data_IF_603384565388
#
_entry.id   IF_603384565388
#
_cell.length_a   1.000
_cell.length_b   1.000
_cell.length_c   1.000
_cell.angle_alpha   90.00
_cell.angle_beta   90.00
_cell.angle_gamma   90.00
#
_symmetry.space_group_name_H-M   'P 1'
#
loop_
_entity.id
_entity.type
_entity.pdbx_description
1 polymer ?
#
# COMPACT_ATOMS: atom_id res chain seq x y z
N UNK A 1 7.50 2.77 92.26
CA UNK A 1 6.13 3.30 91.38
C UNK A 1 6.43 3.64 89.65
N UNK A 2 6.93 2.07 89.12
CA UNK A 2 7.18 2.29 87.64
C UNK A 2 6.29 1.98 86.89
N UNK A 3 6.16 3.16 85.44
CA UNK A 3 4.87 3.12 84.99
C UNK A 3 5.39 2.95 83.77
N UNK A 4 4.50 1.66 83.33
CA UNK A 4 4.96 0.58 82.16
C UNK A 4 4.54 1.36 81.01
N UNK A 5 4.89 1.66 80.26
CA UNK A 5 4.22 2.98 78.62
C UNK A 5 4.39 1.43 77.55
N UNK A 6 3.55 1.08 77.35
CA UNK A 6 2.53 0.28 76.48
C UNK A 6 2.76 0.79 74.87
N UNK A 7 3.61 0.64 73.96
CA UNK A 7 3.56 1.15 72.42
C UNK A 7 2.87 -0.44 71.73
N UNK A 8 1.44 0.22 70.95
CA UNK A 8 0.67 -0.23 70.22
C UNK A 8 1.39 -0.11 68.75
N UNK A 9 1.60 -0.95 68.56
CA UNK A 9 2.35 -1.03 66.96
C UNK A 9 0.98 -1.08 65.97
N UNK A 10 1.06 -0.21 65.02
CA UNK A 10 -0.62 -0.31 64.57
C UNK A 10 0.33 -0.87 62.90
N UNK A 11 0.24 -2.18 62.24
CA UNK A 11 0.75 -2.67 61.31
C UNK A 11 -0.80 -2.21 59.97
N UNK A 12 -0.33 -1.33 59.47
CA UNK A 12 -0.80 -1.11 58.70
C UNK A 12 -0.75 -1.78 57.29
N UNK A 13 -1.97 -2.65 57.03
CA UNK A 13 -1.56 -3.45 55.74
C UNK A 13 -1.96 -2.25 54.44
N UNK A 14 -0.64 -2.32 53.70
CA UNK A 14 -0.54 -2.20 52.14
C UNK A 14 -1.37 -2.94 51.34
N UNK A 15 -2.81 -3.04 50.73
CA UNK A 15 -2.96 -3.87 50.26
C UNK A 15 -2.70 -3.29 48.64
N UNK A 16 -1.93 -3.77 48.04
CA UNK A 16 -1.51 -3.61 46.56
C UNK A 16 -2.38 -4.27 46.31
N UNK A 17 -3.60 -3.79 45.25
CA UNK A 17 -3.89 -3.78 44.15
C UNK A 17 -3.31 -3.81 43.23
N UNK A 18 -2.94 -5.52 42.71
CA UNK A 18 -2.97 -5.26 41.32
C UNK A 18 -4.32 -5.04 40.41
N UNK A 19 -3.59 -4.35 39.86
CA UNK A 19 -4.86 -3.45 38.34
C UNK A 19 -4.29 -4.37 37.38
N UNK A 20 -5.12 -5.15 37.24
CA UNK A 20 -5.22 -6.04 35.87
C UNK A 20 -4.61 -5.12 34.89
N UNK A 21 -3.70 -5.34 34.11
CA UNK A 21 -3.47 -4.94 33.35
C UNK A 21 -4.24 -4.52 32.07
N UNK A 22 -4.94 -3.81 31.76
CA UNK A 22 -5.96 -3.42 30.82
C UNK A 22 -5.88 -4.71 29.09
N UNK A 23 -6.92 -5.49 29.43
CA UNK A 23 -6.92 -6.53 27.93
C UNK A 23 -6.72 -6.12 26.77
N UNK A 24 -5.60 -6.14 26.19
CA UNK A 24 -5.21 -5.57 24.91
C UNK A 24 -6.45 -5.79 23.53
N UNK A 25 -6.52 -4.71 23.08
CA UNK A 25 -7.54 -5.36 21.93
C UNK A 25 -7.25 -6.38 21.25
N UNK A 26 -8.53 -7.02 20.49
CA UNK A 26 -8.22 -7.95 19.84
C UNK A 26 -8.19 -7.54 18.09
N UNK A 27 -7.10 -8.38 17.52
CA UNK A 27 -7.56 -8.05 16.05
C UNK A 27 -8.87 -8.04 15.48
N UNK A 28 -9.87 -8.50 15.61
CA UNK A 28 -11.02 -8.32 15.08
C UNK A 28 -11.70 -7.06 15.96
N UNK A 29 -11.74 -6.73 17.07
CA UNK A 29 -11.89 -5.25 17.70
C UNK A 29 -11.30 -4.57 17.26
N UNK A 30 -9.97 -4.50 16.62
CA UNK A 30 -9.22 -3.39 16.20
C UNK A 30 -9.64 -3.42 14.62
N UNK A 31 -9.66 -4.15 14.08
CA UNK A 31 -10.45 -4.51 12.77
C UNK A 31 -11.55 -3.39 12.42
N UNK A 32 -12.77 -4.09 13.53
CA UNK A 32 -14.28 -3.29 13.28
C UNK A 32 -14.28 -1.73 13.94
N UNK A 33 -13.22 -1.18 14.69
CA UNK A 33 -12.90 0.16 14.90
C UNK A 33 -12.61 1.03 14.04
N UNK A 34 -11.55 0.65 13.39
CA UNK A 34 -10.90 0.92 12.13
C UNK A 34 -11.90 1.12 10.76
N UNK A 35 -12.83 0.06 10.72
CA UNK A 35 -14.04 -0.08 9.95
C UNK A 35 -14.97 1.38 9.99
N UNK A 36 -15.55 1.31 11.65
CA UNK A 36 -16.14 2.09 12.15
C UNK A 36 -15.84 3.53 11.68
N UNK A 37 -14.62 3.82 11.59
CA UNK A 37 -13.88 5.10 11.55
C UNK A 37 -13.30 5.54 10.30
N UNK A 38 -13.41 4.10 9.18
CA UNK A 38 -13.37 4.49 7.76
C UNK A 38 -15.42 4.60 7.22
N UNK A 39 -16.08 4.40 7.75
CA UNK A 39 -16.92 4.55 7.40
C UNK A 39 -17.54 5.89 7.81
N UNK A 40 -16.94 6.85 8.60
CA UNK A 40 -17.75 8.24 8.81
C UNK A 40 -16.64 9.05 8.41
N UNK A 41 -15.26 8.37 8.03
CA UNK A 41 -14.27 9.40 7.57
C UNK A 41 -14.81 9.66 5.93
N UNK A 42 -14.80 8.36 4.95
CA UNK A 42 -14.89 8.28 3.62
C UNK A 42 -15.64 9.40 3.19
N UNK A 43 -17.16 9.37 3.70
CA UNK A 43 -17.94 10.37 3.59
C UNK A 43 -18.13 11.15 3.64
N UNK A 44 -16.92 11.96 4.51
CA UNK A 44 -16.87 13.35 4.76
C UNK A 44 -15.66 14.04 4.00
N UNK A 45 -14.91 12.67 3.51
CA UNK A 45 -14.32 13.52 1.98
C UNK A 45 -15.28 13.26 0.61
N UNK A 46 -16.12 12.94 0.74
CA UNK A 46 -16.95 12.68 -0.53
C UNK A 46 -17.52 14.45 -0.32
N UNK A 47 -17.65 14.68 0.22
CA UNK A 47 -18.23 15.60 1.26
C UNK A 47 -17.44 17.13 0.49
N UNK A 48 -16.35 17.10 0.56
CA UNK A 48 -15.33 17.74 -0.05
C UNK A 48 -15.13 17.73 -1.48
N UNK A 49 -14.80 16.90 -1.70
CA UNK A 49 -14.67 16.67 -2.97
C UNK A 49 -15.98 16.99 -4.31
N UNK A 50 -16.98 16.67 -3.33
CA UNK A 50 -18.35 17.37 -3.95
C UNK A 50 -18.58 19.31 -4.31
N UNK A 51 -17.98 19.51 -2.87
CA UNK A 51 -17.89 20.88 -2.89
C UNK A 51 -17.27 21.38 -4.40
N UNK A 52 -15.56 20.68 -4.06
CA UNK A 52 -14.89 21.30 -5.27
C UNK A 52 -15.25 21.17 -6.76
N UNK A 53 -16.13 19.91 -7.10
CA UNK A 53 -16.84 19.58 -7.77
C UNK A 53 -18.01 20.74 -8.67
N UNK A 54 -18.60 21.09 -7.74
CA UNK A 54 -19.51 22.41 -8.10
C UNK A 54 -18.43 23.39 -8.85
N UNK A 55 -17.62 23.40 -8.16
CA UNK A 55 -16.29 25.01 -8.39
C UNK A 55 -15.79 24.53 -10.29
N UNK A 56 -15.85 23.23 -10.48
CA UNK A 56 -15.53 23.10 -11.94
C UNK A 56 -16.09 21.66 -12.32
N UNK A 57 -17.94 22.12 -13.03
CA UNK A 57 -18.84 21.56 -13.06
C UNK A 57 -18.48 20.26 -14.55
N UNK A 58 -19.04 19.12 -13.90
CA UNK A 58 -17.90 18.13 -14.70
C UNK A 58 -16.97 17.27 -14.83
N UNK A 59 -15.96 17.91 -14.06
CA UNK A 59 -14.76 17.37 -13.68
C UNK A 59 -14.94 16.43 -12.59
N UNK A 60 -14.69 14.92 -12.37
CA UNK A 60 -14.74 13.80 -11.46
C UNK A 60 -13.01 14.11 -11.09
N UNK A 61 -12.94 14.64 -9.38
CA UNK A 61 -11.39 14.71 -8.97
C UNK A 61 -11.51 14.01 -7.99
N UNK A 62 -10.01 13.30 -7.31
CA UNK A 62 -9.91 12.48 -6.53
C UNK A 62 -8.49 12.68 -5.70
N UNK A 63 -8.83 12.03 -4.88
CA UNK A 63 -8.28 13.13 -3.60
C UNK A 63 -6.83 12.31 -3.41
N UNK A 64 -6.05 13.19 -3.02
CA UNK A 64 -4.83 12.57 -2.88
C UNK A 64 -3.76 13.03 -1.63
N UNK A 65 -4.18 13.99 -0.91
CA UNK A 65 -3.38 14.53 0.03
C UNK A 65 -3.49 15.97 0.96
N UNK A 66 -3.20 16.61 1.69
CA UNK A 66 -2.66 17.88 2.22
C UNK A 66 -1.62 18.13 1.43
N UNK A 67 -1.94 19.49 1.33
CA UNK A 67 -0.84 20.24 0.93
C UNK A 67 -0.38 21.12 2.59
N UNK A 68 0.76 21.95 2.03
CA UNK A 68 1.59 22.39 3.20
C UNK A 68 0.82 23.33 3.89
N UNK A 69 0.04 24.43 3.47
CA UNK A 69 -0.91 25.33 3.69
C UNK A 69 -2.14 24.13 4.64
N UNK A 70 -2.30 23.07 4.74
CA UNK A 70 -3.58 22.79 4.84
C UNK A 70 -4.71 22.36 4.26
N UNK A 71 -4.41 22.99 2.42
CA UNK A 71 -5.86 22.22 2.14
C UNK A 71 -5.67 21.26 1.34
N UNK A 72 -7.26 20.94 1.40
CA UNK A 72 -6.94 19.67 0.67
C UNK A 72 -6.65 19.53 -0.41
N UNK A 73 -5.63 18.72 -1.07
CA UNK A 73 -5.48 18.14 -2.05
C UNK A 73 -5.89 17.38 -3.12
N UNK A 74 -5.98 17.66 -4.67
CA UNK A 74 -6.93 16.79 -5.50
C UNK A 74 -6.02 16.50 -6.44
N UNK A 75 -6.49 15.58 -7.54
CA UNK A 75 -5.85 15.32 -8.81
C UNK A 75 -6.94 14.44 -9.77
N UNK A 76 -6.50 15.01 -11.23
CA UNK A 76 -7.47 14.13 -12.07
C UNK A 76 -8.05 12.73 -12.09
N UNK A 77 -8.09 11.97 -12.92
CA UNK A 77 -7.89 10.41 -13.38
C UNK A 77 -6.63 9.71 -13.58
N UNK A 78 -5.95 11.01 -14.24
CA UNK A 78 -5.08 10.67 -15.19
C UNK A 78 -3.55 10.24 -13.79
N UNK A 79 -3.65 10.92 -12.43
CA UNK A 79 -3.00 10.53 -11.05
C UNK A 79 -2.99 9.19 -10.62
N UNK A 80 -1.71 8.75 -10.70
CA UNK A 80 -1.58 7.36 -10.42
C UNK A 80 -2.32 6.38 -9.21
N UNK A 81 -2.36 7.64 -8.36
CA UNK A 81 -3.56 7.58 -7.01
C UNK A 81 -4.85 7.45 -7.17
N UNK A 82 -5.62 8.03 -8.54
CA UNK A 82 -7.11 8.14 -8.34
C UNK A 82 -7.77 6.48 -8.06
N UNK A 83 -7.60 5.15 -8.63
CA UNK A 83 -8.26 4.25 -8.38
C UNK A 83 -8.32 4.14 -6.51
N UNK A 84 -7.45 5.04 -6.15
CA UNK A 84 -7.64 4.31 -4.61
C UNK A 84 -8.56 4.71 -3.78
N UNK A 85 -9.12 6.04 -3.76
CA UNK A 85 -10.26 6.01 -2.84
C UNK A 85 -11.58 5.19 -3.21
N UNK A 86 -11.71 5.05 -4.18
CA UNK A 86 -12.77 4.85 -4.78
C UNK A 86 -12.82 2.69 -4.45
N UNK A 87 -11.39 2.78 -4.46
CA UNK A 87 -10.80 1.23 -3.62
C UNK A 87 -11.26 1.10 -2.18
N UNK A 88 -10.78 2.10 -1.54
CA UNK A 88 -11.25 2.14 -0.14
C UNK A 88 -12.81 2.10 0.01
N UNK A 89 -13.88 2.82 -0.80
CA UNK A 89 -15.40 2.61 -0.36
C UNK A 89 -15.69 1.32 -0.60
N UNK A 90 -14.86 0.31 -1.86
CA UNK A 90 -15.33 -0.92 -2.15
C UNK A 90 -14.84 -1.68 -0.75
N UNK A 91 -13.67 -1.53 -0.41
CA UNK A 91 -13.32 -1.81 1.13
C UNK A 91 -14.43 -1.71 2.03
N UNK A 92 -14.67 -0.68 2.33
CA UNK A 92 -15.66 0.04 3.55
C UNK A 92 -16.78 -1.31 3.05
N UNK A 93 -17.81 -1.15 1.64
CA UNK A 93 -18.70 -1.93 1.38
C UNK A 93 -18.69 -3.36 2.11
N UNK A 94 -17.01 -4.17 1.21
CA UNK A 94 -16.60 -5.65 1.72
C UNK A 94 -17.29 -6.03 3.30
N UNK A 95 -16.52 -5.08 4.11
CA UNK A 95 -16.60 -5.10 5.56
C UNK A 95 -17.79 -5.09 6.31
N UNK A 96 -18.71 -4.11 5.56
CA UNK A 96 -20.14 -3.31 6.58
C UNK A 96 -21.11 -3.60 5.43
N UNK A 97 -21.29 -4.29 4.44
CA UNK A 97 -22.40 -4.63 3.44
C UNK A 97 -23.29 -3.99 3.26
N UNK A 98 -22.48 -2.38 3.59
CA UNK A 98 -23.92 -1.33 3.67
C UNK A 98 -23.41 -0.56 2.22
N UNK A 99 -24.70 -0.77 1.26
CA UNK A 99 -24.67 -0.13 -0.14
C UNK A 99 -24.31 1.16 -0.41
N UNK A 100 -24.57 2.59 0.57
CA UNK A 100 -24.16 3.38 0.23
C UNK A 100 -22.53 3.40 -0.49
N UNK A 101 -21.72 2.79 0.33
CA UNK A 101 -20.23 2.83 0.25
C UNK A 101 -19.90 2.03 -1.14
N UNK A 102 -20.95 1.48 -1.60
CA UNK A 102 -20.87 0.58 -3.21
C UNK A 102 -21.30 1.38 -4.09
N UNK A 103 -22.44 2.28 -3.88
CA UNK A 103 -22.69 4.04 -4.56
C UNK A 103 -21.86 5.07 -4.53
N UNK A 104 -21.02 5.31 -3.71
CA UNK A 104 -20.15 6.27 -3.37
C UNK A 104 -18.91 5.63 -4.37
N UNK A 105 -18.08 4.17 -4.27
CA UNK A 105 -17.46 3.77 -5.56
C UNK A 105 -17.45 3.96 -6.64
N UNK A 106 -18.84 3.50 -6.79
CA UNK A 106 -19.96 3.58 -8.80
C UNK A 106 -19.60 5.02 -8.70
N UNK A 107 -19.75 6.12 -7.77
CA UNK A 107 -19.80 7.30 -8.26
C UNK A 107 -18.64 7.68 -9.14
N UNK A 108 -17.28 7.14 -8.48
CA UNK A 108 -15.72 7.57 -9.09
C UNK A 108 -15.55 7.14 -10.22
N UNK A 109 -15.89 5.79 -10.02
CA UNK A 109 -14.81 4.63 -11.40
C UNK A 109 -15.47 4.91 -12.19
N UNK A 110 -16.83 5.22 -13.07
CA UNK A 110 -16.67 5.87 -14.39
C UNK A 110 -15.65 6.96 -15.26
N UNK A 111 -15.05 7.93 -14.27
CA UNK A 111 -14.20 8.47 -14.19
C UNK A 111 -12.81 8.03 -14.52
N UNK A 112 -12.90 6.54 -14.26
CA UNK A 112 -11.38 5.92 -14.81
C UNK A 112 -11.57 5.05 -16.03
N UNK A 113 -12.23 5.41 -16.71
CA UNK A 113 -12.79 4.25 -17.68
C UNK A 113 -11.76 4.40 -18.24
N UNK A 114 -11.55 5.51 -18.98
CA UNK A 114 -10.65 5.98 -19.76
C UNK A 114 -9.49 5.77 -20.18
N UNK A 115 -8.66 5.51 -18.86
CA UNK A 115 -7.69 4.63 -18.31
C UNK A 115 -7.45 3.31 -18.77
N UNK A 116 -8.41 2.45 -19.78
CA UNK A 116 -8.26 1.45 -20.13
C UNK A 116 -7.47 1.55 -21.71
N UNK A 117 -7.60 2.80 -22.57
CA UNK A 117 -6.27 2.75 -23.56
C UNK A 117 -5.33 3.62 -23.55
N UNK A 118 -4.79 3.85 -21.90
CA UNK A 118 -3.90 4.70 -21.62
C UNK A 118 -2.63 4.06 -21.40
N UNK A 119 -1.73 4.18 -22.37
CA UNK A 119 -0.46 3.53 -23.16
C UNK A 119 0.83 4.16 -22.30
N UNK A 120 0.73 5.92 -22.26
CA UNK A 120 1.86 6.50 -21.51
C UNK A 120 2.41 6.49 -20.23
N UNK A 121 1.68 5.49 -19.22
CA UNK A 121 1.95 5.34 -18.09
C UNK A 121 2.24 4.06 -17.68
N UNK A 122 2.82 3.66 -16.92
CA UNK A 122 2.43 1.84 -16.32
C UNK A 122 1.38 1.90 -15.02
N UNK A 123 1.17 3.50 -14.42
CA UNK A 123 0.51 3.12 -13.06
C UNK A 123 -1.12 3.03 -13.49
N UNK A 124 -1.36 2.64 -14.44
CA UNK A 124 -2.90 2.07 -14.78
C UNK A 124 -3.37 0.74 -14.27
N UNK A 125 -2.30 0.09 -13.90
CA UNK A 125 -2.32 -1.08 -12.66
C UNK A 125 -2.98 -0.78 -11.32
N UNK A 126 -2.28 0.27 -10.38
CA UNK A 126 -2.83 0.50 -9.51
C UNK A 126 -4.08 1.27 -9.57
N UNK A 127 -4.37 2.22 -10.33
CA UNK A 127 -5.68 2.94 -10.74
C UNK A 127 -7.02 1.91 -11.03
N UNK A 128 -7.08 0.83 -12.32
CA UNK A 128 -7.87 -0.28 -12.65
C UNK A 128 -8.10 -1.56 -11.54
N UNK A 129 -6.99 -1.81 -11.18
CA UNK A 129 -7.20 -2.91 -10.11
C UNK A 129 -7.66 -2.46 -8.36
N UNK A 130 -7.72 -1.08 -8.49
CA UNK A 130 -7.81 -0.98 -6.78
C UNK A 130 -9.36 -0.43 -6.98
N UNK A 131 -10.28 -0.03 -8.50
CA UNK A 131 -11.19 0.63 -8.62
C UNK A 131 -12.19 -0.61 -9.18
N UNK A 132 -11.67 -1.27 -10.64
CA UNK A 132 -12.48 -2.29 -11.69
C UNK A 132 -12.74 -3.81 -10.77
N UNK A 133 -11.36 -3.57 -10.54
CA UNK A 133 -10.92 -5.18 -10.02
C UNK A 133 -11.48 -5.58 -8.59
N UNK A 134 -11.86 -4.34 -7.59
CA UNK A 134 -12.64 -4.26 -6.69
C UNK A 134 -13.66 -4.54 -6.82
N UNK A 135 -14.63 -3.77 -7.94
CA UNK A 135 -16.31 -4.21 -8.40
C UNK A 135 -16.29 -5.25 -8.73
N UNK A 136 -15.46 -5.64 -9.58
CA UNK A 136 -15.22 -7.16 -9.87
C UNK A 136 -15.63 -7.94 -8.86
N UNK A 137 -14.29 -8.51 -8.17
CA UNK A 137 -14.46 -9.22 -7.13
C UNK A 137 -15.51 -9.19 -6.10
N UNK A 138 -16.25 -8.03 -6.25
CA UNK A 138 -17.83 -7.87 -4.63
C UNK A 138 -18.81 -7.43 -5.76
N UNK A 139 -18.96 -7.89 -6.65
CA UNK A 139 -19.94 -8.33 -7.28
C UNK A 139 -20.32 -9.24 -8.48
N UNK A 140 -19.86 -10.07 -7.92
CA UNK A 140 -19.80 -11.86 -8.53
C UNK A 140 -19.56 -11.82 -10.23
N UNK A 141 -18.14 -11.10 -10.03
CA UNK A 141 -17.09 -11.06 -12.11
C UNK A 141 -18.40 -11.59 -12.86
N UNK A 142 -18.98 -10.76 -12.95
CA UNK A 142 -20.43 -10.75 -14.11
C UNK A 142 -20.53 -9.92 -14.41
N UNK A 143 -19.91 -8.26 -14.25
CA UNK A 143 -19.91 -7.40 -15.15
C UNK A 143 -18.96 -7.37 -16.15
N UNK A 144 -19.53 -7.77 -17.61
CA UNK A 144 -18.67 -7.70 -18.99
C UNK A 144 -18.10 -6.09 -19.13
N UNK A 145 -18.97 -4.63 -18.80
CA UNK A 145 -18.32 -4.11 -19.01
C UNK A 145 -17.02 -3.71 -18.04
N UNK A 146 -17.05 -4.25 -16.90
CA UNK A 146 -15.70 -3.84 -16.18
C UNK A 146 -14.65 -4.91 -16.09
N UNK A 147 -14.92 -6.13 -16.56
CA UNK A 147 -14.23 -6.84 -17.54
C UNK A 147 -13.37 -6.61 -18.33
N UNK A 148 -14.01 -5.95 -19.78
CA UNK A 148 -13.70 -5.59 -20.80
C UNK A 148 -12.60 -3.96 -20.08
N UNK A 149 -12.89 -3.84 -19.46
CA UNK A 149 -12.03 -2.15 -19.08
C UNK A 149 -10.51 -3.11 -17.93
N UNK A 150 -10.73 -3.79 -17.29
CA UNK A 150 -9.24 -4.44 -16.94
C UNK A 150 -8.73 -5.36 -18.32
N UNK A 151 -9.52 -6.36 -19.05
CA UNK A 151 -8.62 -6.55 -20.37
C UNK A 151 -7.96 -5.82 -21.49
N UNK A 152 -8.66 -4.42 -21.41
CA UNK A 152 -8.28 -3.51 -22.20
C UNK A 152 -6.98 -2.62 -21.43
N UNK A 153 -7.46 -2.28 -20.46
CA UNK A 153 -6.25 -1.90 -19.55
C UNK A 153 -4.81 -2.58 -19.60
N UNK A 154 -5.03 -3.81 -19.49
CA UNK A 154 -3.84 -5.18 -19.48
C UNK A 154 -3.57 -5.14 -21.02
N UNK A 155 -4.16 -5.05 -21.77
CA UNK A 155 -3.34 -5.22 -23.00
C UNK A 155 -2.81 -3.91 -23.35
N UNK A 156 -3.22 -2.67 -23.07
CA UNK A 156 -2.65 -0.85 -23.04
C UNK A 156 -1.31 -1.11 -22.16
N UNK A 157 -1.33 -1.64 -20.92
CA UNK A 157 0.24 -1.93 -20.32
C UNK A 157 1.21 -2.77 -20.64
N UNK A 158 0.19 -3.94 -21.05
CA UNK A 158 1.24 -5.00 -22.19
C UNK A 158 2.21 -3.94 -23.35
N UNK A 159 1.50 -2.67 -23.81
CA UNK A 159 2.52 -2.34 -24.96
C UNK A 159 3.66 -1.43 -24.58
N UNK A 160 3.49 -1.21 -23.34
CA UNK A 160 4.93 -0.82 -22.43
C UNK A 160 5.95 -1.66 -22.48
N UNK A 161 5.94 -2.87 -22.77
CA UNK A 161 6.75 -3.81 -22.60
C UNK A 161 7.24 -3.80 -23.72
N UNK A 162 8.80 -4.15 -23.28
CA UNK A 162 10.05 -4.30 -24.44
C UNK A 162 10.70 -5.46 -24.08
N UNK A 163 10.64 -6.28 -25.00
CA UNK A 163 11.39 -7.99 -25.33
C UNK A 163 12.81 -7.71 -24.71
N UNK A 164 13.85 -6.77 -25.71
CA UNK A 164 15.15 -7.09 -25.29
C UNK A 164 15.41 -6.69 -23.45
N UNK A 165 14.63 -5.40 -23.41
CA UNK A 165 14.62 -5.01 -21.71
C UNK A 165 14.43 -6.12 -21.22
N UNK A 166 12.97 -6.85 -21.27
CA UNK A 166 12.17 -8.10 -20.49
C UNK A 166 11.90 -7.19 -19.44
N UNK A 167 11.02 -6.16 -19.46
CA UNK A 167 10.44 -4.99 -18.68
C UNK A 167 9.02 -4.44 -19.38
N UNK A 168 8.25 -3.69 -18.65
CA UNK A 168 7.37 -2.19 -18.95
C UNK A 168 8.22 -1.41 -18.47
N UNK A 169 8.10 -0.09 -19.31
CA UNK A 169 8.41 0.89 -19.38
C UNK A 169 7.22 1.66 -18.39
N UNK A 170 8.27 2.24 -17.15
CA UNK A 170 7.74 3.49 -16.39
C UNK A 170 6.61 4.15 -16.96
N UNK A 171 7.74 5.43 -17.13
CA UNK A 171 7.21 6.72 -17.66
C UNK A 171 7.95 7.05 -19.10
N UNK A 172 7.34 7.82 -19.47
CA UNK A 172 7.70 8.82 -20.70
C UNK A 172 8.60 10.40 -19.88
N UNK A 173 9.95 10.28 -19.57
CA UNK A 173 10.20 11.24 -19.17
C UNK A 173 12.24 11.50 -20.47
N UNK A 174 11.96 12.59 -20.87
CA UNK A 174 13.36 12.50 -21.37
C UNK A 174 14.52 12.40 -20.81
N UNK A 175 14.74 12.52 -19.44
CA UNK A 175 15.65 12.49 -18.82
C UNK A 175 16.31 10.66 -18.45
N UNK A 176 15.51 10.40 -19.39
CA UNK A 176 15.64 8.53 -19.36
C UNK A 176 15.15 8.33 -20.24
N UNK A 177 15.70 6.98 -20.81
CA UNK A 177 16.06 6.35 -21.96
C UNK A 177 14.66 4.95 -22.29
N UNK A 178 14.58 4.55 -21.08
CA UNK A 178 13.73 3.23 -20.92
C UNK A 178 13.78 2.98 -19.09
N UNK A 179 13.22 3.74 -18.30
CA UNK A 179 12.88 4.03 -17.05
C UNK A 179 12.18 2.71 -16.79
N UNK A 180 12.87 2.24 -15.66
CA UNK A 180 11.81 1.03 -15.14
C UNK A 180 11.56 1.69 -13.24
N UNK A 181 11.05 1.24 -12.56
CA UNK A 181 10.84 1.56 -11.29
C UNK A 181 10.17 0.35 -10.30
N UNK A 182 10.41 -0.32 -9.04
CA UNK A 182 10.49 -1.17 -8.56
C UNK A 182 8.70 -1.21 -8.51
N UNK A 183 7.66 0.15 -8.40
CA UNK A 183 6.45 0.57 -8.53
C UNK A 183 5.70 -0.66 -9.56
N UNK A 184 6.52 -0.86 -10.68
CA UNK A 184 5.91 -1.53 -11.95
C UNK A 184 5.74 -3.44 -11.26
N UNK A 185 6.20 -3.42 -10.14
CA UNK A 185 5.74 -4.64 -9.65
C UNK A 185 4.33 -4.93 -9.05
N UNK A 186 3.49 -3.84 -9.14
CA UNK A 186 2.22 -3.51 -8.39
C UNK A 186 1.61 -4.01 -9.61
N UNK A 187 1.56 -3.12 -10.63
CA UNK A 187 0.70 -3.10 -11.60
C UNK A 187 0.82 -4.63 -12.75
N UNK A 188 2.06 -5.08 -12.17
CA UNK A 188 1.70 -6.99 -13.04
C UNK A 188 0.53 -7.76 -12.74
N UNK A 189 -0.36 -7.23 -11.46
CA UNK A 189 -1.51 -7.69 -11.23
C UNK A 189 -2.51 -7.70 -11.82
N UNK A 190 -2.67 -6.49 -12.92
CA UNK A 190 -3.49 -6.29 -13.79
C UNK A 190 -3.40 -7.08 -15.15
N UNK A 191 -1.93 -7.29 -15.61
CA UNK A 191 -1.61 -8.43 -16.71
C UNK A 191 -1.99 -9.62 -16.35
N UNK A 192 -1.62 -10.02 -14.89
CA UNK A 192 -2.20 -11.67 -15.06
C UNK A 192 -3.87 -11.62 -14.24
N UNK A 193 -4.53 -10.79 -13.76
CA UNK A 193 -5.81 -10.56 -13.58
C UNK A 193 -7.12 -11.01 -14.90
N UNK A 194 -6.30 -10.19 -16.25
CA UNK A 194 -7.15 -10.06 -17.25
C UNK A 194 -6.89 -11.22 -17.95
N UNK A 195 -6.11 -12.19 -17.52
CA UNK A 195 -6.07 -13.37 -17.86
C UNK A 195 -7.39 -14.00 -17.21
N UNK A 196 -7.91 -13.99 -16.70
CA UNK A 196 -9.54 -14.79 -16.04
C UNK A 196 -10.34 -14.09 -16.63
N UNK A 197 -10.72 -13.03 -16.89
CA UNK A 197 -11.19 -12.30 -17.58
C UNK A 197 -11.47 -12.39 -19.19
N UNK A 198 -10.30 -13.19 -20.24
CA UNK A 198 -10.51 -14.04 -21.43
C UNK A 198 -9.68 -13.17 -22.27
N UNK A 199 -8.51 -12.49 -21.27
CA UNK A 199 -7.20 -11.67 -21.56
C UNK A 199 -5.86 -12.33 -22.43
N UNK A 200 -5.45 -12.52 -23.20
CA UNK A 200 -4.40 -13.19 -23.75
C UNK A 200 -3.27 -13.65 -22.85
N UNK A 201 -3.35 -15.31 -23.22
CA UNK A 201 -2.31 -15.71 -22.06
C UNK A 201 -1.12 -15.25 -22.17
N UNK A 202 -0.27 -14.83 -23.06
CA UNK A 202 1.11 -14.12 -23.29
C UNK A 202 1.23 -13.01 -21.87
N UNK A 203 0.06 -12.48 -21.45
CA UNK A 203 0.31 -11.40 -20.42
C UNK A 203 0.92 -11.96 -19.22
N UNK A 204 1.00 -13.03 -18.94
CA UNK A 204 1.77 -14.16 -18.28
C UNK A 204 3.12 -14.01 -18.30
N UNK A 205 3.44 -14.35 -19.47
CA UNK A 205 4.85 -14.50 -20.07
C UNK A 205 5.27 -12.90 -19.43
N UNK A 206 4.68 -11.89 -20.10
CA UNK A 206 5.34 -10.41 -20.00
C UNK A 206 4.97 -10.26 -18.44
N UNK A 207 4.29 -10.46 -17.57
CA UNK A 207 4.55 -10.34 -16.45
C UNK A 207 5.82 -11.13 -15.39
N UNK A 208 6.15 -12.41 -16.08
CA UNK A 208 6.99 -13.15 -15.50
C UNK A 208 8.42 -12.62 -15.84
N UNK A 209 8.14 -12.00 -17.08
CA UNK A 209 9.59 -11.47 -17.71
C UNK A 209 10.02 -10.40 -16.97
N UNK A 210 9.07 -9.33 -16.89
CA UNK A 210 9.23 -8.37 -15.77
C UNK A 210 9.70 -8.89 -14.23
N UNK A 211 9.10 -9.44 -13.80
CA UNK A 211 9.24 -9.73 -12.75
C UNK A 211 10.76 -9.81 -12.30
N UNK A 212 11.51 -11.28 -12.96
CA UNK A 212 12.63 -12.11 -13.39
C UNK A 212 13.90 -10.60 -13.46
N UNK A 213 13.08 -10.45 -15.06
CA UNK A 213 14.38 -9.03 -15.25
C UNK A 213 14.46 -7.94 -13.80
N UNK A 214 13.76 -7.62 -13.19
CA UNK A 214 13.52 -6.53 -11.93
C UNK A 214 14.00 -7.49 -10.72
N UNK A 215 13.52 -8.61 -10.05
CA UNK A 215 14.82 -9.71 -9.51
C UNK A 215 15.92 -9.66 -10.08
N UNK A 216 16.71 -9.96 -11.37
CA UNK A 216 17.98 -9.54 -11.30
C UNK A 216 18.27 -8.27 -11.25
N UNK A 217 18.24 -6.61 -11.16
CA UNK A 217 18.51 -6.12 -12.11
C UNK A 217 18.37 -4.78 -10.91
N UNK A 218 17.04 -4.75 -10.28
CA UNK A 218 16.81 -3.96 -9.06
C UNK A 218 17.05 -4.39 -7.76
N UNK A 219 17.89 -5.22 -7.12
CA UNK A 219 18.29 -5.86 -6.34
C UNK A 219 19.54 -6.29 -6.01
N UNK A 220 20.07 -5.50 -4.80
CA UNK A 220 21.73 -5.69 -4.45
C UNK A 220 21.71 -7.07 -3.69
N UNK A 221 22.91 -6.92 -3.54
CA UNK A 221 23.31 -8.84 -2.72
C UNK A 221 22.76 -8.62 -1.78
N UNK A 222 22.34 -7.66 -0.88
CA UNK A 222 21.62 -7.56 0.28
C UNK A 222 20.20 -7.72 0.23
N UNK A 223 19.47 -7.96 -1.46
CA UNK A 223 18.00 -7.88 -0.56
C UNK A 223 17.43 -6.36 -1.13
N UNK A 224 17.86 -5.27 -0.52
CA UNK A 224 17.92 -3.77 -0.91
C UNK A 224 17.37 -3.53 -2.15
N UNK A 225 16.70 -2.56 -2.86
CA UNK A 225 16.13 -2.98 -4.00
C UNK A 225 16.54 -1.39 -4.53
N UNK A 226 16.94 -1.17 -5.63
CA UNK A 226 17.06 0.21 -6.34
C UNK A 226 15.95 0.75 -6.75
N UNK A 227 15.35 2.24 -6.73
CA UNK A 227 14.19 2.57 -7.21
C UNK A 227 13.61 2.68 -8.57
N UNK A 228 14.64 2.82 -9.07
CA UNK A 228 15.17 3.07 -10.82
C UNK A 228 16.31 2.42 -11.30
N UNK A 229 15.67 1.45 -12.44
CA UNK A 229 17.01 1.26 -13.50
C UNK A 229 16.48 1.91 -14.37
N UNK A 230 17.28 2.25 -15.44
CA UNK A 230 17.15 2.97 -16.78
C UNK A 230 18.23 2.02 -17.45
N UNK A 231 17.48 1.79 -18.90
CA UNK A 231 18.05 0.90 -19.50
C UNK A 231 17.94 1.08 -21.53
N UNK A 232 19.03 0.35 -21.83
CA UNK A 232 19.04 0.70 -23.26
C UNK A 232 18.42 -0.49 -23.98
N UNK A 233 16.77 0.17 -24.65
CA UNK A 233 16.17 -0.68 -25.36
C UNK A 233 16.68 -1.76 -26.45
N UNK A 234 17.75 -1.20 -27.15
CA UNK A 234 18.57 -1.46 -28.20
C UNK A 234 19.20 -2.66 -28.23
N UNK A 235 19.21 -3.02 -26.34
CA UNK A 235 20.42 -4.32 -25.89
C UNK A 235 20.58 -4.53 -24.89
N UNK A 236 18.90 -4.26 -24.04
CA UNK A 236 18.92 -4.44 -22.73
C UNK A 236 19.81 -4.46 -22.03
N UNK A 237 20.75 -3.89 -21.85
CA UNK A 237 21.66 -3.60 -20.92
C UNK A 237 21.47 -2.00 -20.21
N UNK A 238 21.72 -1.95 -18.45
CA UNK A 238 21.93 -1.38 -17.68
C UNK A 238 22.60 0.12 -17.96
N UNK A 239 21.70 0.95 -18.59
CA UNK A 239 22.72 2.28 -18.40
C UNK A 239 22.89 3.22 -16.97
N UNK A 240 21.86 2.83 -15.71
CA UNK A 240 22.23 3.54 -14.58
C UNK A 240 21.17 2.85 -13.83
N UNK A 241 21.50 2.76 -12.48
CA UNK A 241 20.33 2.08 -11.29
C UNK A 241 20.69 3.55 -10.14
N UNK A 242 19.36 4.12 -9.76
CA UNK A 242 19.53 4.84 -8.96
C UNK A 242 18.16 5.22 -8.22
N UNK A 243 17.91 6.42 -7.73
CA UNK A 243 16.92 6.87 -6.86
C UNK A 243 16.17 8.27 -7.52
N UNK A 244 14.55 7.74 -7.45
CA UNK A 244 14.19 9.66 -7.66
C UNK A 244 13.37 9.86 -6.34
N UNK A 245 13.11 9.10 -5.53
CA UNK A 245 12.39 9.32 -4.46
C UNK A 245 12.81 8.68 -3.23
N UNK A 246 13.85 8.15 -3.02
CA UNK A 246 14.78 7.71 -1.98
C UNK A 246 15.71 8.63 -1.90
N UNK A 247 16.32 8.18 -0.45
CA UNK A 247 17.46 9.45 0.04
C UNK A 247 18.79 9.07 -0.75
N UNK A 248 19.33 8.12 -1.61
CA UNK A 248 20.31 8.52 -2.41
C UNK A 248 20.21 6.86 -3.04
N UNK A 249 20.70 6.79 -4.48
CA UNK A 249 21.39 6.00 -5.11
C UNK A 249 21.80 4.72 -4.83
N UNK A 250 21.98 4.55 -3.56
CA UNK A 250 22.89 3.11 -2.47
C UNK A 250 21.43 2.85 -1.52
N UNK A 251 20.82 3.91 -1.25
CA UNK A 251 19.78 3.81 0.09
C UNK A 251 18.35 2.99 -0.29
N UNK A 252 17.97 2.08 0.54
CA UNK A 252 16.99 1.69 0.62
C UNK A 252 15.78 2.86 0.99
N UNK A 253 14.88 3.35 0.22
CA UNK A 253 13.51 3.79 -0.03
C UNK A 253 12.43 2.84 0.44
N UNK A 254 12.16 3.09 1.62
CA UNK A 254 10.96 2.51 2.37
C UNK A 254 9.86 1.84 1.26
N UNK A 255 8.91 2.57 1.10
CA UNK A 255 8.32 2.30 -0.40
C UNK A 255 8.01 1.76 -1.33
N UNK A 256 9.39 1.84 -1.25
CA UNK A 256 9.89 0.57 -2.38
C UNK A 256 9.92 -0.55 -1.93
N UNK A 257 10.65 -0.78 -1.30
CA UNK A 257 11.17 -2.06 -0.46
C UNK A 257 9.35 -2.23 0.19
N UNK A 258 8.66 -1.83 0.55
CA UNK A 258 6.77 -2.23 0.22
C UNK A 258 6.89 -2.76 -1.10
N UNK A 259 7.01 -1.76 -1.94
CA UNK A 259 6.17 -2.57 -3.42
C UNK A 259 7.08 -3.73 -3.54
N UNK A 260 8.07 -4.05 -3.15
CA UNK A 260 8.82 -5.36 -3.24
C UNK A 260 7.99 -6.11 -3.20
N UNK A 261 7.99 -6.34 -1.71
CA UNK A 261 7.47 -7.31 -0.73
C UNK A 261 5.90 -7.44 -0.99
N UNK A 262 5.04 -6.36 -1.34
CA UNK A 262 3.96 -7.26 -1.86
C UNK A 262 3.76 -7.45 -3.37
N UNK A 263 4.87 -7.11 -4.15
CA UNK A 263 4.54 -7.62 -5.67
C UNK A 263 4.87 -8.99 -5.93
N UNK A 264 6.19 -9.16 -5.42
CA UNK A 264 6.55 -10.72 -5.51
C UNK A 264 5.77 -11.37 -5.17
N UNK A 265 5.33 -11.87 -3.78
CA UNK A 265 3.86 -12.99 -2.98
C UNK A 265 2.73 -12.49 -4.05
N UNK A 266 2.55 -11.32 -4.23
CA UNK A 266 0.80 -11.31 -5.06
C UNK A 266 1.32 -11.99 -6.95
N UNK A 267 2.61 -11.83 -7.77
CA UNK A 267 3.07 -12.54 -8.75
C UNK A 267 2.76 -13.85 -8.60
N UNK A 268 3.58 -14.40 -7.28
CA UNK A 268 3.41 -15.99 -7.10
C UNK A 268 2.01 -16.45 -6.87
N UNK A 269 1.16 -15.78 -6.11
CA UNK A 269 -0.46 -16.41 -5.89
C UNK A 269 -0.63 -16.24 -7.35
N UNK A 270 -0.40 -16.06 -8.62
CA UNK A 270 -1.21 -16.18 -10.02
C UNK A 270 0.33 -17.48 -10.56
N UNK A 271 1.33 -17.37 -10.45
CA UNK A 271 2.02 -17.95 -11.47
C UNK A 271 2.37 -19.29 -10.56
N UNK A 272 2.28 -18.95 -8.94
CA UNK A 272 3.14 -20.35 -8.62
C UNK A 272 4.86 -20.74 -8.94
N UNK A 273 5.87 -19.92 -9.20
CA UNK A 273 6.95 -19.99 -9.43
C UNK A 273 7.70 -19.66 -8.29
N UNK A 274 8.94 -20.81 -7.84
CA UNK A 274 9.43 -20.87 -6.74
C UNK A 274 10.42 -19.93 -6.88
N UNK A 275 11.03 -19.26 -7.60
CA UNK A 275 11.70 -18.40 -8.30
C UNK A 275 11.36 -17.36 -7.01
N UNK A 276 10.46 -16.60 -7.76
CA UNK A 276 8.93 -15.55 -7.30
C UNK A 276 9.45 -15.82 -5.83
N UNK A 277 9.06 -17.08 -5.18
CA UNK A 277 8.48 -17.08 -3.27
C UNK A 277 9.43 -16.81 -3.54
N UNK A 278 10.85 -17.63 -3.78
CA UNK A 278 12.35 -17.62 -2.90
C UNK A 278 12.66 -16.06 -2.37
N UNK A 279 12.64 -14.99 -4.13
CA UNK A 279 13.11 -13.51 -3.71
C UNK A 279 12.16 -12.97 -2.72
N UNK A 280 10.47 -13.67 -2.72
CA UNK A 280 9.89 -12.78 -1.62
C UNK A 280 10.03 -13.29 -0.06
N UNK A 281 10.57 -14.31 0.04
CA UNK A 281 11.03 -14.68 1.03
C UNK A 281 12.57 -13.63 1.62
N UNK A 282 13.79 -14.05 0.64
CA UNK A 282 14.83 -13.05 0.38
C UNK A 282 14.43 -11.51 1.34
N UNK A 283 13.81 -10.89 0.15
CA UNK A 283 12.67 -9.65 0.89
C UNK A 283 12.33 -9.49 2.18
N UNK A 284 11.61 -10.15 2.71
CA UNK A 284 11.43 -10.23 3.82
C UNK A 284 11.90 -10.44 4.66
N UNK A 285 13.25 -11.38 4.63
CA UNK A 285 14.24 -11.60 5.58
C UNK A 285 15.20 -10.29 5.63
N UNK A 286 15.20 -9.13 4.47
CA UNK A 286 16.30 -7.98 4.61
C UNK A 286 15.04 -7.08 5.56
N UNK A 287 14.23 -6.78 5.32
CA UNK A 287 12.91 -5.85 5.83
C UNK A 287 12.77 -6.25 7.32
N UNK A 288 12.72 -7.47 7.79
CA UNK A 288 12.12 -7.24 9.19
C UNK A 288 13.02 -6.62 10.04
N UNK A 289 14.44 -7.16 10.15
CA UNK A 289 15.70 -7.04 11.24
C UNK A 289 15.68 -4.85 11.30
N UNK A 290 15.18 -4.46 9.91
CA UNK A 290 15.79 -3.09 9.51
C UNK A 290 14.26 -2.34 10.00
N UNK A 291 12.93 -2.98 10.63
CA UNK A 291 11.93 -2.53 10.64
C UNK A 291 12.22 -1.35 12.40
N UNK A 292 11.71 -0.62 12.66
CA UNK A 292 11.59 0.39 13.99
C UNK A 292 10.65 -0.91 15.19
N UNK A 293 10.60 -0.22 15.93
CA UNK A 293 10.34 -0.95 17.30
C UNK A 293 8.79 -1.06 17.31
N UNK A 294 8.39 -0.28 16.29
CA UNK A 294 6.32 0.02 16.14
C UNK A 294 6.84 -0.50 15.25
N UNK A 295 7.38 -0.89 14.16
CA UNK A 295 7.21 -1.32 13.08
C UNK A 295 6.71 -0.68 12.14
N UNK A 296 6.47 0.95 12.19
CA UNK A 296 6.06 1.93 10.67
C UNK A 296 7.76 2.17 10.31
N UNK A 297 8.10 2.07 9.07
CA UNK A 297 9.17 2.56 8.65
C UNK A 297 9.06 3.86 8.59
N UNK A 298 10.42 4.51 8.63
CA UNK A 298 11.00 5.67 8.16
C UNK A 298 10.99 5.80 6.91
N UNK A 299 11.16 7.03 6.02
CA UNK A 299 11.02 7.42 4.42
C UNK A 299 11.83 6.36 3.38
N UNK A 300 13.02 6.12 4.29
CA UNK A 300 14.19 5.45 3.91
C UNK A 300 14.93 4.72 5.04
N UNK A 301 15.42 4.17 4.91
CA UNK A 301 15.91 2.84 6.29
C UNK A 301 17.32 3.47 6.20
N UNK A 302 17.92 4.41 5.53
CA UNK A 302 19.94 4.38 5.67
C UNK A 302 19.69 5.98 6.07
N UNK A 303 18.19 7.33 6.13
CA UNK A 303 18.57 8.24 6.91
C UNK A 303 19.20 8.48 7.82
N UNK A 304 20.05 9.20 7.76
CA UNK A 304 20.96 9.61 8.82
C UNK A 304 20.45 10.36 10.20
N UNK A 305 19.18 10.78 9.95
CA UNK A 305 18.12 11.51 10.60
C UNK A 305 17.61 10.45 11.58
N UNK A 306 17.27 9.39 11.69
CA UNK A 306 16.80 8.14 12.40
C UNK A 306 17.32 8.38 13.68
N UNK A 307 16.76 8.30 14.73
CA UNK A 307 15.12 7.73 15.16
C UNK A 307 13.94 9.30 14.78
N UNK A 308 14.78 10.41 14.62
CA UNK A 308 14.09 11.94 14.47
C UNK A 308 13.58 11.93 12.92
N UNK A 309 13.54 11.07 12.27
CA UNK A 309 12.93 11.55 10.66
C UNK A 309 11.54 11.09 10.53
N UNK A 310 11.27 11.64 9.48
CA UNK A 310 9.26 11.34 8.98
C UNK A 310 9.43 9.97 9.07
N UNK A 311 7.85 9.48 9.37
CA UNK A 311 7.90 7.73 8.80
C UNK A 311 6.71 8.34 7.59
N UNK A 312 6.90 6.83 7.36
CA UNK A 312 5.93 6.70 5.89
C UNK A 312 4.78 5.53 6.42
N UNK A 313 3.64 6.27 6.61
CA UNK A 313 2.66 5.00 7.22
C UNK A 313 2.47 4.58 6.05
N UNK A 314 2.07 4.78 4.80
CA UNK A 314 1.99 3.90 3.38
C UNK A 314 2.83 2.70 3.33
N UNK A 315 4.18 2.58 3.51
CA UNK A 315 4.69 1.93 2.91
C UNK A 315 4.65 0.92 4.70
N UNK A 316 4.70 0.86 5.22
CA UNK A 316 3.70 0.31 6.67
C UNK A 316 2.64 -0.68 6.18
N UNK A 317 1.41 0.33 5.87
CA UNK A 317 0.27 -0.53 5.34
C UNK A 317 0.65 -1.57 3.72
N UNK A 318 1.52 -1.06 2.97
CA UNK A 318 1.56 -2.02 1.75
C UNK A 318 2.53 -3.30 2.55
N UNK A 319 3.72 -3.15 3.28
CA UNK A 319 4.20 -4.60 3.55
C UNK A 319 3.40 -4.71 4.76
N UNK A 320 2.47 -4.69 5.58
CA UNK A 320 1.84 -5.37 6.19
C UNK A 320 0.53 -6.18 5.32
N UNK A 321 0.38 -6.03 4.29
CA UNK A 321 -0.18 -6.46 2.84
C UNK A 321 0.68 -7.10 2.47
N UNK A 322 1.75 -7.11 2.56
CA UNK A 322 2.49 -8.13 1.55
C UNK A 322 2.91 -9.62 2.43
N UNK A 323 3.48 -9.03 3.46
CA UNK A 323 3.91 -9.58 5.01
C UNK A 323 2.36 -10.93 5.10
N UNK A 324 1.33 -10.51 5.12
CA UNK A 324 0.29 -11.38 5.37
C UNK A 324 0.48 -11.96 3.74
N UNK A 325 0.51 -11.60 2.81
CA UNK A 325 0.06 -12.62 2.03
C UNK A 325 1.29 -13.72 1.96
N UNK A 326 2.46 -13.00 1.83
CA UNK A 326 3.92 -14.08 2.30
C UNK A 326 3.42 -15.39 3.52
N UNK A 327 2.85 -14.80 4.35
CA UNK A 327 2.75 -16.20 5.28
C UNK A 327 1.58 -17.33 4.98
N UNK A 328 1.26 -16.73 3.89
CA UNK A 328 0.45 -17.99 3.22
C UNK A 328 1.42 -19.45 2.65
N UNK A 329 2.34 -18.76 2.33
CA UNK A 329 3.06 -19.49 1.09
C UNK A 329 4.66 -20.26 2.02
N UNK A 330 4.55 -20.19 2.72
CA UNK A 330 6.15 -20.69 3.96
C UNK A 330 5.82 -21.30 4.75
N UNK A 331 6.44 -22.12 5.34
CA UNK A 331 6.59 -22.77 7.06
C UNK A 331 6.08 -22.04 7.83
N UNK A 332 5.44 -22.78 8.69
CA UNK A 332 5.17 -22.37 10.19
C UNK A 332 5.50 -21.08 10.92
N UNK A 333 7.15 -21.21 10.92
CA UNK A 333 7.81 -20.81 11.79
C UNK A 333 8.35 -19.12 11.13
N UNK A 334 8.49 -19.19 9.72
CA UNK A 334 8.44 -17.88 9.35
C UNK A 334 7.03 -16.92 8.70
N UNK A 335 5.88 -18.40 8.61
CA UNK A 335 4.56 -17.70 8.74
C UNK A 335 4.03 -17.00 10.21
N UNK A 336 4.22 -17.39 11.25
CA UNK A 336 4.12 -16.73 12.30
C UNK A 336 5.38 -15.41 12.48
N UNK A 337 6.80 -15.23 12.20
CA UNK A 337 6.98 -14.25 12.36
C UNK A 337 6.35 -13.24 11.19
N UNK A 338 6.80 -13.08 9.81
CA UNK A 338 6.02 -12.58 9.31
C UNK A 338 4.58 -11.97 9.44
N UNK A 339 3.20 -12.78 10.06
CA UNK A 339 2.16 -12.55 10.92
C UNK A 339 2.66 -11.42 11.87
N UNK A 340 3.33 -11.64 12.84
CA UNK A 340 3.58 -11.00 13.98
C UNK A 340 3.85 -9.50 14.10
N UNK A 341 4.85 -9.40 12.91
CA UNK A 341 5.33 -8.22 11.94
C UNK A 341 3.97 -7.48 11.38
N UNK A 342 3.89 -7.75 10.74
CA UNK A 342 1.88 -7.40 9.79
C UNK A 342 0.99 -6.89 11.07
N UNK A 343 0.50 -7.96 12.27
CA UNK A 343 -0.21 -6.99 13.33
C UNK A 343 0.66 -6.15 14.13
N UNK A 344 1.60 -6.08 14.04
CA UNK A 344 2.48 -5.06 14.74
C UNK A 344 2.33 -3.66 14.19
N UNK A 345 2.73 -3.80 12.94
CA UNK A 345 2.57 -2.57 12.04
C UNK A 345 0.91 -2.32 11.71
N UNK A 346 -0.08 -2.91 12.00
CA UNK A 346 -1.58 -2.51 12.28
C UNK A 346 -1.75 -1.95 13.36
N UNK A 347 -1.34 -2.71 14.60
CA UNK A 347 -1.50 -1.89 15.63
C UNK A 347 -0.60 -0.62 15.65
N UNK A 348 -0.07 -0.20 15.48
CA UNK A 348 1.16 0.97 15.17
C UNK A 348 -0.21 2.33 14.63
N UNK A 349 -0.19 1.52 12.95
CA UNK A 349 -1.52 2.28 12.69
C UNK A 349 -2.45 2.92 12.74
N UNK A 350 -3.31 1.87 14.05
CA UNK A 350 -4.45 1.66 14.16
C UNK A 350 -4.55 2.85 15.61
N UNK A 351 -3.41 3.10 16.00
CA UNK A 351 -3.20 3.92 17.60
C UNK A 351 -3.41 5.68 16.89
N UNK A 352 -3.91 6.14 18.19
CA UNK A 352 -4.13 7.61 18.16
C UNK A 352 -3.13 8.44 17.46
N UNK A 353 -1.59 7.85 17.39
CA UNK A 353 -0.75 8.68 16.88
C UNK A 353 -0.81 8.41 15.25
N UNK A 354 -1.53 7.34 14.76
CA UNK A 354 -1.77 7.31 13.10
C UNK A 354 -3.24 7.27 12.79
N UNK A 355 -3.78 6.76 12.88
CA UNK A 355 -5.29 7.15 13.41
C UNK A 355 -5.50 8.21 12.76
N UNK A 356 -6.25 8.93 12.06
CA UNK A 356 -7.03 10.41 12.20
C UNK A 356 -8.44 10.31 13.31
N UNK A 357 -8.42 11.47 13.34
CA UNK A 357 -9.92 11.54 14.37
C UNK A 357 -11.13 11.56 13.33
N UNK A 358 -12.44 11.62 13.95
CA UNK A 358 -13.39 11.89 13.43
C UNK A 358 -13.90 13.50 12.87
N UNK A 359 -13.51 13.90 11.81
CA UNK A 359 -13.48 14.98 11.40
C UNK A 359 -12.25 15.42 10.15
N UNK A 360 -11.22 14.73 10.99
CA UNK A 360 -9.91 14.99 10.80
C UNK A 360 -9.35 14.84 9.54
N UNK A 361 -8.11 15.91 8.94
CA UNK A 361 -7.93 15.75 7.61
C UNK A 361 -8.65 15.42 6.57
N UNK A 362 -9.55 16.35 6.86
CA UNK A 362 -11.07 16.20 5.56
C UNK A 362 -11.39 15.07 5.36
N UNK A 363 -11.32 14.31 6.08
CA UNK A 363 -11.40 12.63 6.48
C UNK A 363 -10.46 11.44 5.49
N UNK A 364 -9.53 11.47 5.76
CA UNK A 364 -8.36 10.48 5.25
C UNK A 364 -8.16 9.82 6.67
N UNK A 365 -7.75 8.29 6.65
CA UNK A 365 -7.67 7.57 7.70
C UNK A 365 -6.50 7.58 8.62
N UNK A 366 -5.10 7.80 7.38
CA UNK A 366 -3.73 7.85 8.15
C UNK A 366 -3.10 8.61 8.00
N UNK A 367 -2.75 9.45 9.08
CA UNK A 367 -1.63 10.48 9.13
C UNK A 367 -0.10 9.71 9.06
N UNK A 368 1.24 11.09 9.01
CA UNK A 368 2.17 10.56 9.15
C UNK A 368 2.98 9.73 7.86
N UNK A 369 2.29 9.58 6.70
CA UNK A 369 2.98 9.44 5.23
C UNK A 369 4.06 10.27 4.51
N UNK A 370 4.51 9.72 3.80
CA UNK A 370 5.57 10.43 2.88
C UNK A 370 5.85 10.33 1.44
N UNK A 371 5.59 10.91 0.79
CA UNK A 371 4.93 10.92 -0.64
C UNK A 371 6.52 11.05 -1.30
N UNK A 372 6.86 12.00 -1.06
CA UNK A 372 8.71 12.57 -2.19
C UNK A 372 9.42 12.97 -1.04
N UNK A 373 10.04 12.84 -0.13
CA UNK A 373 10.95 14.18 0.47
C UNK A 373 11.86 14.86 0.08
N UNK A 374 12.28 14.21 -1.31
CA UNK A 374 13.26 14.97 -2.07
C UNK A 374 12.89 16.17 -2.59
N UNK A 375 11.66 16.26 -2.89
CA UNK A 375 10.97 17.50 -3.95
C UNK A 375 10.01 18.09 -2.84
N UNK A 376 10.03 17.67 -1.67
CA UNK A 376 9.50 17.69 -0.75
C UNK A 376 7.93 18.48 -1.01
N UNK A 377 7.57 17.43 -1.07
CA UNK A 377 6.26 17.02 -2.14
C UNK A 377 5.57 15.72 -0.46
N UNK A 378 4.59 16.07 -0.32
CA UNK A 378 3.74 15.11 0.64
C UNK A 378 4.58 14.20 1.56
N UNK A 379 5.20 15.62 2.37
CA UNK A 379 5.92 14.86 3.55
C UNK A 379 5.12 15.02 4.98
N UNK A 380 5.15 13.69 5.68
CA UNK A 380 4.15 13.77 6.88
C UNK A 380 2.53 14.34 6.97
N UNK A 381 2.30 13.54 5.93
CA UNK A 381 0.89 14.20 5.68
C UNK A 381 0.04 12.70 5.35
N UNK A 382 -1.31 12.60 5.53
CA UNK A 382 -2.02 11.84 4.83
C UNK A 382 -2.18 11.44 3.17
N UNK A 383 -2.34 10.36 2.72
CA UNK A 383 -2.41 9.83 1.25
C UNK A 383 -3.05 8.83 1.28
N UNK A 384 -4.05 9.00 0.09
CA UNK A 384 -4.99 7.97 0.07
C UNK A 384 -4.65 6.37 -0.46
N UNK A 385 -3.49 6.47 -0.58
CA UNK A 385 -2.90 4.95 -1.24
C UNK A 385 -2.21 4.64 0.50
N UNK A 386 -1.99 4.99 1.55
CA UNK A 386 -2.05 4.35 2.43
C UNK A 386 -3.29 4.03 3.29
N UNK A 387 -4.43 4.35 2.98
CA UNK A 387 -6.02 4.51 3.02
C UNK A 387 -5.66 3.26 2.59
N UNK A 388 -6.22 3.17 1.37
CA UNK A 388 -6.27 2.07 0.88
C UNK A 388 -5.77 0.55 1.53
N UNK A 389 -4.48 1.02 1.25
CA UNK A 389 -3.90 -0.44 1.63
C UNK A 389 -3.88 -1.00 3.22
N UNK A 390 -4.08 0.22 4.28
CA UNK A 390 -4.52 -0.15 5.85
C UNK A 390 -6.15 -0.97 5.88
N UNK A 391 -7.04 -0.59 4.71
CA UNK A 391 -7.58 -1.09 5.38
C UNK A 391 -7.96 -2.73 4.35
N UNK A 392 -7.00 -2.72 3.17
CA UNK A 392 -6.89 -3.89 2.36
C UNK A 392 -5.80 -4.83 3.53
N UNK A 393 -4.99 -4.42 4.28
CA UNK A 393 -4.73 -5.32 4.96
C UNK A 393 -4.82 -6.17 6.33
N UNK A 394 -6.09 -4.92 6.84
CA UNK A 394 -7.07 -5.31 7.69
C UNK A 394 -7.75 -6.75 7.12
N UNK A 395 -8.83 -6.82 6.03
CA UNK A 395 -9.39 -7.33 5.21
C UNK A 395 -8.80 -8.57 5.16
N UNK A 396 -7.19 -8.65 4.79
CA UNK A 396 -6.31 -9.55 4.54
C UNK A 396 -5.72 -10.06 5.75
N UNK A 397 -5.72 -9.43 6.97
CA UNK A 397 -5.80 -10.42 8.39
C UNK A 397 -6.86 -10.82 8.63
N UNK A 398 -8.09 -10.17 8.67
CA UNK A 398 -9.67 -11.14 8.93
C UNK A 398 -9.79 -12.43 7.83
N UNK A 399 -9.11 -12.49 6.72
CA UNK A 399 -9.23 -13.80 6.42
C UNK A 399 -8.29 -14.50 6.35
N UNK A 400 -7.40 -14.42 6.67
CA UNK A 400 -6.46 -15.13 7.97
C UNK A 400 -7.16 -16.83 8.58
N UNK A 401 -7.12 -17.73 7.99
CA UNK A 401 -7.37 -18.91 8.68
C UNK A 401 -6.45 -19.65 9.48
#
# INVERSE_FOLDING_TARGET
>A
MKKFILFLAAATLLSVSCAEKPKQETMEELTARVFERAAVQLPILDTYLDSLAVLDPGTVVYPRSITKDGSLWTSNYKWWCSGFYPGSLWFVYEYTGDAKFKELALKYQPGLEPLRFRTDDHDIGFQLMCSYGNCLRLTDDNDEACKAVIVDGANSLATRFDPEVGCTRSWNNPKYTFPVIIDNMMNLELLLKAIEFGGPESLKDVALTHARTTMKNHFREDNSCFHLVDYNPETGEIIRQQTVQGLADDSAWARGQAWAIYGYPMVYRFTKEQDILDHAVAIAEYLLPRLPEDGVPYWDYDSPLIPNDVRDASAGAIMACGLIELSQWVDAEKSKRYRDAAEKILRTLASDEYLCDEGEDYGFLLKHSTGNKNTDSEVDVPLTYADYYFLEALLRWKALK
#
